data_IF_978091020827
#
_entry.id   IF_978091020827
#
_cell.length_a   1.000
_cell.length_b   1.000
_cell.length_c   1.000
_cell.angle_alpha   90.00
_cell.angle_beta   90.00
_cell.angle_gamma   90.00
#
_symmetry.space_group_name_H-M   'P 1'
#
loop_
_entity.id
_entity.type
_entity.pdbx_description
1 polymer ?
#
# COMPACT_ATOMS: atom_id res chain seq x y z
N UNK A 1 96.24 4.97 -67.87
CA UNK A 1 96.27 4.42 -66.50
C UNK A 1 94.96 3.71 -66.23
N UNK A 2 94.24 3.25 -67.18
CA UNK A 2 94.45 1.52 -66.61
C UNK A 2 93.62 1.61 -65.35
N UNK A 3 92.44 0.96 -64.52
CA UNK A 3 91.87 -0.28 -65.75
C UNK A 3 90.38 -0.23 -64.93
N UNK A 4 89.56 -0.70 -65.61
CA UNK A 4 88.12 -1.63 -65.16
C UNK A 4 86.97 -0.94 -64.60
N UNK A 5 86.02 -0.31 -65.76
CA UNK A 5 84.95 0.54 -65.20
C UNK A 5 83.72 -1.11 -64.85
N UNK A 6 82.90 -1.25 -64.20
CA UNK A 6 81.25 -1.87 -64.43
C UNK A 6 81.16 -3.00 -64.54
N UNK A 7 80.53 -3.64 -64.67
CA UNK A 7 79.42 -4.76 -64.65
C UNK A 7 78.38 -4.86 -62.96
N UNK A 8 77.15 -4.50 -63.55
CA UNK A 8 75.60 -4.28 -62.73
C UNK A 8 74.83 -6.06 -62.89
N UNK A 9 74.68 -6.94 -62.08
CA UNK A 9 73.45 -7.74 -61.94
C UNK A 9 73.26 -8.35 -60.66
N UNK A 10 71.89 -7.14 -60.16
CA UNK A 10 70.28 -7.77 -60.06
C UNK A 10 70.85 -8.88 -58.99
N UNK A 11 70.43 -9.11 -57.34
CA UNK A 11 68.89 -9.28 -56.92
C UNK A 11 68.48 -7.98 -55.66
N UNK A 12 67.58 -8.22 -56.24
CA UNK A 12 66.42 -7.08 -55.72
C UNK A 12 66.55 -7.31 -53.93
N UNK A 13 66.37 -5.89 -53.46
CA UNK A 13 65.44 -5.24 -52.18
C UNK A 13 64.45 -6.24 -51.66
N UNK A 14 64.56 -6.47 -50.36
CA UNK A 14 64.11 -6.10 -49.26
C UNK A 14 64.65 -6.33 -48.13
N UNK A 15 65.28 -6.04 -47.22
CA UNK A 15 65.68 -6.20 -45.68
C UNK A 15 66.41 -4.34 -45.09
N UNK A 16 65.19 -3.45 -44.93
CA UNK A 16 65.90 -2.56 -44.39
C UNK A 16 64.35 -1.52 -44.07
N UNK A 17 63.36 -2.09 -43.92
CA UNK A 17 62.15 -0.90 -43.24
C UNK A 17 60.89 -1.56 -42.60
N UNK A 18 61.40 -2.49 -41.17
CA UNK A 18 60.84 -3.17 -40.61
C UNK A 18 61.51 -3.15 -38.88
N UNK A 19 62.04 -1.95 -38.58
CA UNK A 19 62.52 -2.06 -37.37
C UNK A 19 62.63 -0.54 -36.76
N UNK A 20 61.47 0.38 -37.40
CA UNK A 20 61.04 2.03 -37.29
C UNK A 20 59.48 2.01 -36.95
N UNK A 21 58.67 0.93 -37.03
CA UNK A 21 57.51 1.09 -36.32
C UNK A 21 57.17 0.31 -35.41
N UNK A 22 58.37 -0.13 -34.72
CA UNK A 22 57.64 -0.94 -33.45
C UNK A 22 58.29 0.00 -31.71
N UNK A 23 57.95 1.49 -31.68
CA UNK A 23 58.79 2.49 -30.58
C UNK A 23 58.08 3.31 -30.81
N UNK A 24 57.10 3.28 -31.39
CA UNK A 24 56.01 4.79 -31.72
C UNK A 24 54.58 4.04 -32.03
N UNK A 25 54.54 2.77 -31.20
CA UNK A 25 53.01 2.27 -30.90
C UNK A 25 52.83 1.84 -29.41
N UNK A 26 53.63 2.34 -28.77
CA UNK A 26 53.90 1.86 -27.25
C UNK A 26 53.72 3.39 -26.04
N UNK A 27 52.68 4.19 -26.80
CA UNK A 27 52.47 5.32 -25.72
C UNK A 27 51.33 6.09 -26.10
N UNK A 28 50.19 4.86 -25.82
CA UNK A 28 48.97 4.89 -25.73
C UNK A 28 47.93 4.08 -25.02
N UNK A 29 48.58 3.42 -23.63
CA UNK A 29 48.14 2.88 -23.02
C UNK A 29 48.40 3.18 -21.79
N UNK A 30 48.28 4.55 -21.33
CA UNK A 30 47.77 4.80 -19.91
C UNK A 30 46.25 5.25 -20.24
N UNK A 31 45.23 3.92 -20.08
CA UNK A 31 44.38 4.40 -19.68
C UNK A 31 44.38 5.24 -18.48
N UNK A 32 44.31 6.57 -18.37
CA UNK A 32 43.78 7.45 -17.12
C UNK A 32 42.70 6.70 -17.11
N UNK A 33 43.10 5.91 -15.98
CA UNK A 33 41.70 5.77 -15.03
C UNK A 33 41.86 7.50 -14.53
N UNK A 34 40.69 8.13 -15.90
CA UNK A 34 40.15 9.75 -15.16
C UNK A 34 39.40 8.74 -13.49
N UNK A 35 39.80 8.72 -12.26
CA UNK A 35 39.23 8.90 -11.40
C UNK A 35 38.07 10.06 -11.61
N UNK A 36 36.67 10.06 -12.14
CA UNK A 36 35.81 10.15 -12.30
C UNK A 36 35.89 11.41 -11.13
N UNK A 37 35.90 12.25 -10.93
CA UNK A 37 35.92 13.29 -10.05
C UNK A 37 34.53 13.51 -10.77
N UNK A 38 33.11 13.63 -10.11
CA UNK A 38 31.57 13.59 -10.12
C UNK A 38 31.74 14.80 -10.99
N UNK A 39 31.98 15.10 -12.26
CA UNK A 39 31.50 16.56 -13.15
C UNK A 39 30.81 15.83 -14.34
N UNK A 40 30.93 14.93 -14.71
CA UNK A 40 30.18 13.95 -15.93
C UNK A 40 29.54 12.83 -15.27
N UNK A 41 29.12 12.69 -13.89
CA UNK A 41 27.65 12.27 -13.22
C UNK A 41 26.60 13.01 -13.90
N UNK A 42 25.80 11.75 -14.38
CA UNK A 42 24.15 11.80 -15.13
C UNK A 42 23.75 10.69 -14.66
N UNK A 43 22.39 11.22 -13.37
CA UNK A 43 22.24 9.65 -12.66
C UNK A 43 20.93 9.47 -13.18
N UNK A 44 20.07 10.54 -13.95
CA UNK A 44 18.86 9.97 -14.33
C UNK A 44 18.94 10.01 -15.88
N UNK A 45 20.53 10.38 -16.47
CA UNK A 45 20.68 10.07 -17.82
C UNK A 45 19.63 11.21 -18.97
N UNK A 46 19.09 12.41 -18.62
CA UNK A 46 18.33 13.11 -19.39
C UNK A 46 19.50 13.99 -20.38
N UNK A 47 20.92 13.73 -19.98
CA UNK A 47 21.45 14.65 -20.45
C UNK A 47 22.19 15.92 -19.64
N UNK A 48 22.09 16.21 -18.90
CA UNK A 48 22.55 17.48 -17.91
C UNK A 48 23.15 16.55 -16.55
N UNK A 49 24.42 17.32 -15.84
CA UNK A 49 24.96 16.38 -15.22
C UNK A 49 25.11 17.20 -13.61
N UNK A 50 25.20 15.90 -12.96
CA UNK A 50 24.18 16.26 -11.08
C UNK A 50 25.39 17.69 -10.62
N UNK A 51 26.31 17.95 -11.23
CA UNK A 51 27.15 19.03 -10.43
C UNK A 51 26.32 20.46 -11.07
N UNK A 52 25.27 20.71 -12.33
CA UNK A 52 24.69 21.42 -12.87
C UNK A 52 23.47 20.99 -12.79
N UNK A 53 22.81 20.29 -12.51
CA UNK A 53 21.16 19.75 -12.27
C UNK A 53 20.69 20.25 -11.48
N UNK A 54 19.48 20.43 -11.40
CA UNK A 54 19.04 20.78 -10.37
C UNK A 54 17.64 19.65 -9.69
N UNK A 55 17.68 18.83 -10.40
CA UNK A 55 16.76 17.16 -10.06
C UNK A 55 17.61 16.28 -10.35
N UNK A 56 18.98 15.51 -9.75
CA UNK A 56 19.84 14.63 -10.50
C UNK A 56 18.95 13.63 -10.96
N UNK A 57 17.91 12.85 -9.94
CA UNK A 57 17.42 11.82 -10.26
C UNK A 57 16.17 11.88 -11.05
N UNK A 58 15.59 12.71 -11.41
CA UNK A 58 14.44 13.00 -12.17
C UNK A 58 12.97 12.91 -12.00
N UNK A 59 12.97 12.50 -10.14
CA UNK A 59 11.64 12.08 -9.77
C UNK A 59 10.48 13.92 -10.08
N UNK A 60 11.24 14.60 -10.39
CA UNK A 60 10.20 15.94 -9.77
C UNK A 60 10.34 16.71 -8.77
N UNK A 61 11.28 16.15 -7.73
CA UNK A 61 11.63 16.52 -6.57
C UNK A 61 12.98 17.50 -6.58
N UNK A 62 13.08 18.80 -6.22
CA UNK A 62 14.22 19.46 -6.79
C UNK A 62 15.50 18.89 -5.63
N UNK A 63 16.35 18.74 -5.77
CA UNK A 63 17.91 17.95 -4.90
C UNK A 63 17.91 19.19 -3.21
N UNK A 64 17.69 20.84 -3.80
CA UNK A 64 16.93 21.84 -2.68
C UNK A 64 16.14 21.43 -1.59
N UNK A 65 15.27 20.68 -1.97
CA UNK A 65 13.87 20.45 -1.07
C UNK A 65 14.47 18.67 -0.41
N UNK A 66 14.82 17.52 -1.41
CA UNK A 66 15.72 16.76 -0.25
C UNK A 66 16.73 16.94 0.26
N UNK A 67 17.71 17.28 -0.30
CA UNK A 67 18.72 18.12 0.54
C UNK A 67 19.79 17.37 0.46
N UNK A 68 20.94 16.24 1.83
CA UNK A 68 21.61 15.74 1.53
C UNK A 68 21.18 14.44 2.21
N UNK A 69 20.01 14.08 2.73
CA UNK A 69 19.67 13.51 3.01
C UNK A 69 20.37 11.35 2.45
N UNK A 70 19.97 10.51 3.48
CA UNK A 70 20.20 9.28 3.10
C UNK A 70 19.41 8.49 4.22
N UNK A 71 17.67 8.49 3.30
CA UNK A 71 16.71 8.16 4.60
C UNK A 71 16.72 6.41 5.18
N UNK A 72 16.73 5.76 3.57
CA UNK A 72 16.60 4.67 4.12
C UNK A 72 18.39 3.70 4.44
N UNK A 73 19.07 4.56 3.91
CA UNK A 73 20.60 4.65 4.65
C UNK A 73 21.19 3.26 3.57
N UNK A 74 20.78 3.31 2.50
CA UNK A 74 21.37 2.27 1.73
C UNK A 74 22.64 2.65 0.78
N UNK A 75 23.13 4.18 0.79
CA UNK A 75 24.34 4.70 0.61
C UNK A 75 23.86 5.64 -0.63
N UNK A 76 22.62 5.45 -1.29
CA UNK A 76 22.39 6.77 -2.18
C UNK A 76 21.83 7.93 -1.51
N UNK A 77 22.19 9.16 -2.05
CA UNK A 77 21.69 10.43 -0.90
C UNK A 77 20.21 10.51 -1.58
N UNK A 78 19.13 10.90 -1.23
CA UNK A 78 17.87 10.87 -1.21
C UNK A 78 17.63 12.06 -2.59
N UNK A 79 18.50 12.70 -2.97
CA UNK A 79 18.58 13.72 -4.23
C UNK A 79 19.21 12.52 -5.75
N UNK A 80 19.64 11.46 -5.36
CA UNK A 80 20.38 10.59 -6.53
C UNK A 80 19.21 8.93 -6.65
N UNK A 81 18.17 9.16 -5.85
CA UNK A 81 17.10 7.77 -5.24
C UNK A 81 15.84 8.37 -5.75
N UNK A 82 15.21 7.59 -6.81
CA UNK A 82 13.95 7.57 -6.77
C UNK A 82 13.21 6.59 -5.96
N UNK A 83 13.04 6.28 -4.77
CA UNK A 83 12.58 5.54 -3.63
C UNK A 83 13.09 5.66 -2.56
N UNK A 84 13.11 6.72 -1.71
CA UNK A 84 14.40 7.33 -1.04
C UNK A 84 13.94 6.70 0.54
N UNK A 85 12.26 6.49 0.94
CA UNK A 85 12.40 4.95 1.79
C UNK A 85 12.18 3.60 1.81
N UNK A 86 12.25 3.43 0.24
CA UNK A 86 12.31 1.87 -0.08
C UNK A 86 11.71 1.06 0.35
N UNK A 87 10.27 1.43 0.38
CA UNK A 87 9.08 1.01 0.16
C UNK A 87 8.29 0.23 -0.97
N UNK A 88 9.04 0.92 -1.91
CA UNK A 88 9.14 0.33 -3.70
C UNK A 88 8.08 1.46 -4.41
N UNK A 89 6.85 2.03 -3.48
CA UNK A 89 6.42 2.93 -4.03
C UNK A 89 7.83 4.13 -4.85
N UNK A 90 7.39 4.96 -5.60
CA UNK A 90 8.51 6.20 -6.31
C UNK A 90 7.92 7.59 -5.78
N UNK A 91 9.26 8.19 -5.59
CA UNK A 91 9.16 9.68 -4.48
C UNK A 91 8.41 10.80 -5.62
N UNK A 92 8.40 10.26 -6.77
CA UNK A 92 7.63 10.85 -7.40
C UNK A 92 5.98 10.95 -7.44
N UNK A 93 5.66 9.49 -7.23
CA UNK A 93 4.00 8.90 -6.82
C UNK A 93 3.76 9.73 -5.55
N UNK A 94 4.72 9.63 -4.55
CA UNK A 94 4.52 9.90 -3.05
C UNK A 94 4.78 11.00 -3.10
N UNK A 95 5.56 11.98 -3.63
CA UNK A 95 5.22 13.88 -3.20
C UNK A 95 4.18 14.24 -4.00
N UNK A 96 3.31 13.86 -4.63
CA UNK A 96 1.99 14.22 -5.34
C UNK A 96 0.50 13.56 -4.90
N UNK A 97 -0.49 14.28 -4.49
CA UNK A 97 -2.00 13.80 -4.65
C UNK A 97 -1.96 12.82 -5.65
N UNK A 98 -3.09 11.85 -5.55
CA UNK A 98 -3.24 10.87 -6.94
C UNK A 98 -4.44 11.52 -7.58
N UNK A 99 -5.44 12.55 -6.83
CA UNK A 99 -6.21 13.82 -7.04
C UNK A 99 -4.96 14.49 -7.89
N UNK A 100 -5.44 14.25 -9.61
CA UNK A 100 -4.34 15.71 -10.49
C UNK A 100 -3.06 15.18 -10.68
N UNK A 101 -2.58 13.95 -10.31
CA UNK A 101 -1.23 13.48 -10.65
C UNK A 101 -1.02 13.64 -11.73
N UNK A 102 0.47 14.60 -11.81
CA UNK A 102 1.65 15.21 -12.66
C UNK A 102 2.49 14.02 -12.92
N UNK A 103 2.06 13.58 -14.49
CA UNK A 103 2.43 12.66 -15.00
C UNK A 103 4.24 13.32 -15.70
N UNK A 104 5.25 13.32 -15.71
CA UNK A 104 6.69 13.67 -16.67
C UNK A 104 6.51 13.52 -18.02
N UNK A 105 6.69 14.88 -18.62
CA UNK A 105 6.42 14.90 -20.03
C UNK A 105 7.76 14.24 -20.95
N UNK A 106 8.86 14.16 -20.15
CA UNK A 106 10.34 13.76 -20.79
C UNK A 106 10.95 14.96 -21.85
N UNK A 107 10.52 16.09 -21.39
CA UNK A 107 10.46 17.23 -22.12
C UNK A 107 11.67 18.26 -21.11
N UNK A 108 12.63 18.42 -20.66
CA UNK A 108 13.35 19.62 -20.41
C UNK A 108 13.47 21.21 -22.09
N UNK A 109 12.90 22.43 -21.78
CA UNK A 109 13.14 22.91 -21.99
C UNK A 109 13.78 23.85 -22.77
N UNK A 110 14.71 24.33 -21.25
CA UNK A 110 15.65 25.16 -20.93
C UNK A 110 17.38 24.15 -20.69
N UNK A 111 16.69 23.08 -20.55
CA UNK A 111 18.42 22.29 -20.32
C UNK A 111 18.78 22.40 -18.65
N UNK A 112 18.11 22.57 -17.61
CA UNK A 112 18.08 22.51 -15.90
C UNK A 112 17.80 21.11 -15.91
N UNK A 113 17.38 20.32 -16.35
CA UNK A 113 17.06 18.86 -15.43
C UNK A 113 16.01 19.02 -14.90
N UNK A 114 15.49 19.66 -15.12
CA UNK A 114 13.77 19.02 -14.46
C UNK A 114 13.14 19.11 -15.81
N UNK A 115 12.04 18.57 -15.37
CA UNK A 115 10.86 18.13 -16.50
C UNK A 115 9.81 19.69 -16.56
N UNK A 116 9.38 20.04 -17.76
CA UNK A 116 9.13 20.95 -17.96
C UNK A 116 7.03 20.41 -17.39
N UNK A 117 7.07 19.62 -17.00
CA UNK A 117 5.75 19.27 -16.55
C UNK A 117 5.58 19.83 -14.71
N UNK A 118 6.83 19.93 -14.34
CA UNK A 118 6.89 20.06 -13.46
C UNK A 118 7.45 22.05 -12.80
N UNK A 119 7.28 22.51 -13.80
CA UNK A 119 7.35 24.25 -14.43
C UNK A 119 6.23 24.66 -14.71
N UNK A 120 5.97 26.02 -13.84
CA UNK A 120 5.11 27.18 -14.10
C UNK A 120 5.63 27.41 -15.39
N UNK A 121 6.73 27.70 -15.80
CA UNK A 121 7.12 28.04 -16.79
C UNK A 121 8.95 28.15 -17.01
N UNK A 122 9.00 27.42 -18.24
CA UNK A 122 10.51 27.14 -17.99
C UNK A 122 11.78 27.86 -17.57
N UNK A 123 12.58 27.68 -16.76
CA UNK A 123 13.48 28.29 -16.68
C UNK A 123 13.25 28.73 -15.34
N UNK A 124 12.22 28.92 -14.35
CA UNK A 124 11.87 29.28 -13.39
C UNK A 124 11.74 28.52 -12.11
N UNK A 125 12.64 27.70 -11.50
CA UNK A 125 13.08 27.31 -10.32
C UNK A 125 11.86 27.01 -9.55
N UNK A 126 11.48 25.36 -9.46
CA UNK A 126 9.69 24.75 -9.69
C UNK A 126 10.10 23.42 -8.59
N UNK A 127 9.87 22.37 -9.31
CA UNK A 127 9.62 21.19 -8.57
C UNK A 127 8.21 21.05 -7.82
N UNK A 128 8.23 19.46 -7.71
CA UNK A 128 7.21 18.89 -6.64
C UNK A 128 6.96 20.16 -5.23
N UNK A 129 6.25 19.84 -4.63
CA UNK A 129 5.75 20.29 -3.45
C UNK A 129 5.03 18.95 -2.90
N UNK A 130 6.48 18.36 -1.94
CA UNK A 130 5.97 17.20 -1.63
C UNK A 130 4.62 16.86 -0.57
N UNK A 131 3.83 15.85 -0.37
CA UNK A 131 2.83 15.53 0.01
C UNK A 131 3.43 15.49 2.01
N UNK A 132 2.11 15.60 2.92
CA UNK A 132 2.70 15.15 3.95
C UNK A 132 1.15 14.47 4.56
N UNK A 133 0.91 13.59 4.84
CA UNK A 133 -0.50 13.24 4.52
C UNK A 133 -0.78 12.95 6.12
N UNK A 134 -0.25 12.52 6.95
CA UNK A 134 -0.34 12.59 8.72
C UNK A 134 -0.28 13.84 9.72
N UNK A 135 0.62 14.75 8.57
CA UNK A 135 0.90 16.18 8.97
C UNK A 135 1.84 16.06 10.10
N UNK A 136 3.25 14.87 10.04
CA UNK A 136 3.71 14.79 11.71
C UNK A 136 4.92 15.43 11.13
N UNK A 137 5.15 16.61 9.84
CA UNK A 137 6.22 17.21 9.37
C UNK A 137 7.25 16.62 8.01
N UNK A 138 6.72 15.38 8.39
CA UNK A 138 7.74 14.21 7.03
C UNK A 138 7.25 14.67 5.81
N UNK A 139 7.49 14.01 4.76
CA UNK A 139 6.73 14.36 3.55
C UNK A 139 7.08 12.49 2.96
N UNK A 140 5.75 12.48 2.69
CA UNK A 140 5.45 11.02 2.36
C UNK A 140 6.17 9.92 1.45
N UNK A 141 6.95 10.46 0.59
CA UNK A 141 8.21 9.44 -0.03
C UNK A 141 9.72 9.59 0.46
N UNK A 142 9.22 9.82 2.43
CA UNK A 142 10.36 9.95 3.39
C UNK A 142 9.72 9.17 4.04
N UNK A 143 8.78 8.65 4.80
CA UNK A 143 7.57 7.88 5.54
C UNK A 143 6.99 6.76 4.99
N UNK A 144 7.56 5.54 5.96
CA UNK A 144 7.38 4.05 5.87
C UNK A 144 5.83 4.04 6.14
N UNK A 145 5.00 4.42 6.76
CA UNK A 145 3.72 4.77 7.57
C UNK A 145 2.79 6.01 7.09
N UNK A 146 2.66 6.46 6.04
CA UNK A 146 2.14 7.84 5.77
C UNK A 146 1.16 8.33 6.19
N UNK A 147 0.16 7.80 6.43
CA UNK A 147 -0.87 7.91 7.33
C UNK A 147 -1.00 7.54 8.97
N UNK A 148 -0.07 6.64 8.71
CA UNK A 148 0.00 7.11 10.59
C UNK A 148 -0.78 6.20 11.28
N UNK A 149 -1.28 4.82 10.38
CA UNK A 149 -2.16 4.02 10.87
C UNK A 149 -1.56 2.71 11.49
N UNK A 150 -0.17 2.09 11.26
CA UNK A 150 0.64 1.60 12.11
C UNK A 150 0.69 0.24 10.90
N UNK A 151 0.58 0.09 9.25
CA UNK A 151 0.45 -0.69 8.77
C UNK A 151 1.48 0.26 8.40
N UNK A 152 2.33 -0.90 7.04
CA UNK A 152 3.36 -0.26 5.99
C UNK A 152 2.75 0.09 5.23
N UNK A 153 3.53 1.27 4.41
CA UNK A 153 3.35 2.10 2.91
C UNK A 153 3.33 0.40 1.99
N UNK A 154 4.74 0.03 2.23
CA UNK A 154 4.66 -0.92 1.07
C UNK A 154 3.78 -2.25 1.05
N UNK A 155 3.44 -2.41 2.34
CA UNK A 155 2.13 -3.05 2.38
C UNK A 155 0.99 -2.96 1.78
N UNK A 156 0.42 -1.78 2.37
CA UNK A 156 -0.86 -1.06 1.96
C UNK A 156 -0.46 -0.99 -0.02
N UNK A 157 0.37 -0.06 -0.43
CA UNK A 157 0.60 0.18 -2.30
C UNK A 157 0.48 -1.55 -2.44
N UNK A 158 0.52 -2.69 -2.03
CA UNK A 158 -0.03 -3.74 -2.95
C UNK A 158 -0.60 -4.88 -2.28
N UNK A 159 -1.81 -5.42 -2.95
CA UNK A 159 -2.75 -6.25 -3.21
C UNK A 159 -2.09 -7.52 -2.19
N UNK A 160 -2.58 -8.08 -1.45
CA UNK A 160 -1.97 -9.21 -0.64
C UNK A 160 -1.46 -10.64 -1.16
N UNK A 161 -2.06 -10.98 -2.40
CA UNK A 161 -1.54 -12.21 -3.44
C UNK A 161 -0.62 -11.57 -4.68
N UNK A 162 -0.35 -10.36 -4.49
CA UNK A 162 0.95 -9.74 -5.05
C UNK A 162 2.16 -9.47 -4.69
N UNK A 163 1.98 -9.55 -3.05
CA UNK A 163 3.02 -8.45 -1.69
C UNK A 163 4.11 -8.81 -2.33
N UNK A 164 4.94 -8.02 -2.98
CA UNK A 164 6.40 -7.92 -3.01
C UNK A 164 7.29 -7.84 -2.01
N UNK A 165 7.98 -8.12 -1.25
CA UNK A 165 8.82 -7.51 -0.69
C UNK A 165 10.48 -7.29 -1.43
N UNK A 166 11.05 -6.56 -0.70
CA UNK A 166 11.86 -5.50 -1.46
C UNK A 166 13.45 -6.93 -0.95
N UNK A 167 14.14 -6.92 -2.46
CA UNK A 167 15.20 -8.00 -2.40
C UNK A 167 16.67 -7.53 -1.47
N UNK A 168 16.72 -6.55 -1.48
CA UNK A 168 17.95 -5.90 -0.24
C UNK A 168 19.02 -5.57 -1.63
N UNK A 169 18.71 -5.73 -2.86
CA UNK A 169 20.05 -5.18 -4.05
C UNK A 169 19.07 -4.16 -4.83
N UNK A 170 19.49 -2.93 -4.94
CA UNK A 170 20.21 -1.98 -6.46
C UNK A 170 20.75 -2.44 -7.23
N UNK A 171 21.25 -2.75 -8.31
CA UNK A 171 22.56 -3.31 -8.98
C UNK A 171 22.76 -2.55 -10.36
N UNK A 172 21.40 -2.56 -11.41
CA UNK A 172 21.64 -2.09 -12.56
C UNK A 172 20.38 -1.69 -12.93
N UNK A 173 19.69 -0.56 -13.25
CA UNK A 173 20.67 0.37 -12.94
C UNK A 173 20.99 0.69 -10.99
N UNK A 174 21.69 1.66 -10.65
CA UNK A 174 22.11 1.65 -8.98
C UNK A 174 21.31 3.06 -8.89
N UNK A 175 20.09 3.31 -8.79
CA UNK A 175 18.87 4.24 -8.48
C UNK A 175 17.86 4.75 -7.20
N UNK A 176 18.75 3.41 -6.56
CA UNK A 176 17.48 3.42 -5.01
C UNK A 176 16.51 2.64 -5.05
N UNK A 177 15.66 2.31 -6.38
CA UNK A 177 14.28 1.44 -6.52
C UNK A 177 15.12 0.22 -5.96
N UNK A 178 14.77 -1.07 -5.66
CA UNK A 178 14.78 -2.19 -5.28
C UNK A 178 15.09 -3.04 -6.84
N UNK A 179 15.84 -3.57 -7.19
CA UNK A 179 15.84 -4.92 -7.98
C UNK A 179 14.36 -5.79 -8.05
N UNK A 180 13.62 -5.76 -7.15
CA UNK A 180 12.35 -6.39 -6.98
C UNK A 180 11.37 -6.08 -7.58
N UNK A 181 11.29 -4.68 -7.76
CA UNK A 181 10.25 -3.14 -8.25
C UNK A 181 10.74 -3.05 -9.41
N UNK A 182 11.97 -3.32 -10.47
CA UNK A 182 12.39 -3.08 -11.78
C UNK A 182 12.04 -4.21 -12.57
N UNK A 183 11.86 -3.81 -13.69
CA UNK A 183 11.58 -4.23 -15.26
C UNK A 183 13.15 -5.18 -15.58
N UNK A 184 12.87 -5.80 -16.25
CA UNK A 184 14.42 -6.70 -16.80
C UNK A 184 15.51 -5.50 -17.56
N UNK A 185 14.87 -4.62 -17.73
CA UNK A 185 15.29 -3.05 -18.41
C UNK A 185 16.12 -2.47 -17.82
N UNK A 186 16.01 -2.23 -16.67
CA UNK A 186 16.15 -1.53 -15.47
C UNK A 186 15.30 -0.19 -15.82
N UNK A 187 14.22 0.04 -16.10
CA UNK A 187 13.47 1.42 -15.76
C UNK A 187 12.69 1.25 -14.52
N UNK A 188 12.43 1.45 -13.39
CA UNK A 188 11.55 1.66 -12.73
C UNK A 188 10.54 1.92 -12.83
N UNK A 189 9.30 0.69 -12.52
CA UNK A 189 8.37 0.71 -12.64
C UNK A 189 7.46 1.19 -11.36
N UNK A 190 8.26 1.20 -10.53
CA UNK A 190 7.62 1.33 -9.39
C UNK A 190 6.34 -0.13 -8.72
N UNK A 191 6.07 0.24 -7.28
CA UNK A 191 4.71 0.01 -7.41
C UNK A 191 3.41 0.65 -7.74
N UNK A 192 2.20 0.17 -8.03
CA UNK A 192 1.31 0.95 -8.46
C UNK A 192 0.65 0.84 -7.51
N UNK A 193 0.41 1.68 -6.41
CA UNK A 193 -0.72 2.19 -5.62
C UNK A 193 -1.77 1.51 -5.52
N UNK A 194 -2.42 0.46 -4.52
CA UNK A 194 -3.63 -0.35 -4.46
C UNK A 194 -4.66 1.04 -3.72
N UNK A 195 -5.95 1.13 -4.29
CA UNK A 195 -6.76 2.05 -4.17
C UNK A 195 -7.86 1.49 -3.65
N UNK A 196 -8.23 0.79 -2.72
CA UNK A 196 -9.59 -0.50 -2.66
C UNK A 196 -10.89 0.04 -2.64
N UNK A 197 -11.11 0.88 -2.36
CA UNK A 197 -12.20 2.06 -2.44
C UNK A 197 -12.56 2.73 -3.79
N UNK A 198 -11.59 3.35 -4.40
CA UNK A 198 -11.88 3.71 -5.44
C UNK A 198 -11.85 5.03 -5.57
N UNK A 199 -11.52 5.79 -4.33
CA UNK A 199 -12.32 7.09 -3.85
C UNK A 199 -10.97 8.17 -4.40
N UNK A 200 -9.85 7.92 -4.89
CA UNK A 200 -8.83 8.59 -5.30
C UNK A 200 -7.59 8.54 -4.17
N UNK A 201 -7.70 8.02 -2.95
CA UNK A 201 -6.77 8.10 -1.86
C UNK A 201 -6.32 6.33 -1.83
N UNK A 202 -5.19 6.29 -2.26
CA UNK A 202 -4.48 4.87 -2.28
C UNK A 202 -4.23 4.33 -0.71
N UNK A 203 -4.40 3.22 -0.39
CA UNK A 203 -4.40 2.59 0.89
C UNK A 203 -3.62 2.98 1.98
N UNK A 204 -2.46 3.44 1.38
CA UNK A 204 -1.13 3.48 1.92
C UNK A 204 -1.18 5.46 2.53
N UNK A 205 -2.12 6.49 2.64
CA UNK A 205 -2.61 7.21 2.60
C UNK A 205 -4.15 7.27 3.51
N UNK A 206 -4.40 6.60 3.13
CA UNK A 206 -6.03 6.08 3.62
C UNK A 206 -6.27 5.56 5.04
N UNK A 207 -6.59 6.38 6.09
CA UNK A 207 -7.10 5.69 7.33
C UNK A 207 -8.20 4.53 7.59
N UNK A 208 -9.43 4.37 6.76
CA UNK A 208 -10.01 3.32 6.26
C UNK A 208 -10.27 3.12 5.07
N UNK A 209 -9.50 2.47 4.83
CA UNK A 209 -9.53 1.65 2.88
C UNK A 209 -10.43 1.44 2.35
N UNK A 210 -11.30 0.93 3.03
CA UNK A 210 -12.40 -0.34 2.45
C UNK A 210 -13.75 0.92 2.94
N UNK A 211 -13.55 2.01 3.54
CA UNK A 211 -14.10 3.40 3.53
C UNK A 211 -15.71 2.65 4.66
N UNK A 212 -15.80 1.60 4.98
CA UNK A 212 -17.04 1.03 6.18
C UNK A 212 -16.86 1.93 7.54
N UNK A 213 -15.92 2.96 7.54
CA UNK A 213 -15.98 3.98 8.81
C UNK A 213 -15.55 3.19 9.77
N UNK A 214 -14.74 2.06 10.49
CA UNK A 214 -14.21 0.66 11.10
C UNK A 214 -12.77 1.98 10.32
N UNK A 215 -11.41 2.02 10.65
CA UNK A 215 -10.26 2.31 10.84
C UNK A 215 -9.15 1.33 10.85
N UNK A 216 -8.13 1.55 9.76
CA UNK A 216 -7.56 0.40 9.40
C UNK A 216 -6.76 -0.47 10.87
N UNK A 217 -6.37 1.26 11.60
CA UNK A 217 -5.88 0.95 12.93
C UNK A 217 -6.36 -0.38 13.12
N UNK A 218 -7.53 -0.14 13.31
CA UNK A 218 -8.20 -1.05 14.74
C UNK A 218 -9.03 -2.38 13.53
N UNK A 219 -8.41 -2.17 12.66
CA UNK A 219 -9.05 -3.85 11.68
C UNK A 219 -7.56 -4.50 11.63
N UNK A 220 -6.29 -3.93 11.29
CA UNK A 220 -5.34 -4.54 11.67
C UNK A 220 -4.52 -5.58 12.43
N UNK A 221 -6.19 -5.15 13.82
CA UNK A 221 -5.32 -5.92 15.00
C UNK A 221 -6.64 -6.84 15.66
N UNK A 222 -6.17 -7.82 16.07
CA UNK A 222 -7.54 -8.40 17.13
C UNK A 222 -7.84 -7.81 18.49
N UNK A 223 -9.16 -7.42 18.73
CA UNK A 223 -9.42 -6.96 20.16
C UNK A 223 -8.59 -7.41 21.51
N UNK A 224 -7.65 -8.60 21.88
CA UNK A 224 -7.28 -9.23 22.71
C UNK A 224 -6.12 -8.64 22.55
N UNK A 225 -5.18 -8.42 21.54
CA UNK A 225 -4.01 -7.60 21.26
C UNK A 225 -3.94 -6.56 20.84
N UNK A 226 -5.02 -5.74 20.92
CA UNK A 226 -4.92 -4.32 20.61
C UNK A 226 -3.85 -3.33 21.07
N UNK A 227 -2.94 -2.90 20.29
CA UNK A 227 -1.81 -1.45 19.97
C UNK A 227 -2.05 -0.52 20.09
N UNK A 228 -2.82 0.41 21.27
CA UNK A 228 -2.82 1.73 20.85
C UNK A 228 -1.57 2.54 21.06
N UNK A 229 -0.99 3.66 19.45
CA UNK A 229 -0.33 4.15 19.55
C UNK A 229 0.27 4.66 20.88
N UNK A 230 1.29 5.22 20.14
CA UNK A 230 2.33 6.19 21.82
C UNK A 230 2.52 7.22 21.46
N UNK A 231 2.49 7.72 20.13
CA UNK A 231 2.51 9.24 19.60
C UNK A 231 3.52 9.78 19.77
N UNK A 232 4.79 8.59 19.24
CA UNK A 232 6.39 8.92 19.65
C UNK A 232 7.01 7.74 18.18
N UNK A 233 8.10 8.63 17.25
CA UNK A 233 8.61 8.06 16.38
C UNK A 233 9.99 8.66 17.46
N UNK A 234 10.58 7.12 17.88
CA UNK A 234 12.28 7.82 17.87
C UNK A 234 13.34 8.00 17.08
N UNK A 235 13.07 6.90 16.17
CA UNK A 235 13.95 6.74 14.38
C UNK A 235 13.42 7.84 13.58
N UNK A 236 12.31 8.62 13.75
CA UNK A 236 12.42 9.52 12.88
C UNK A 236 12.32 8.56 11.11
N UNK A 237 11.16 7.34 11.18
CA UNK A 237 11.13 6.12 10.05
C UNK A 237 9.76 6.87 9.61
N UNK A 238 8.91 7.04 10.38
CA UNK A 238 7.36 7.44 9.86
C UNK A 238 6.60 6.17 11.20
N UNK A 239 6.60 5.02 11.28
CA UNK A 239 5.68 4.22 12.42
C UNK A 239 6.07 4.68 13.47
N UNK A 240 5.01 4.44 14.37
CA UNK A 240 4.55 4.58 15.56
C UNK A 240 5.65 3.96 16.12
N UNK A 241 6.44 4.08 17.39
CA UNK A 241 7.33 2.93 18.42
C UNK A 241 6.43 1.81 19.07
N UNK A 242 5.02 2.17 19.22
CA UNK A 242 3.85 1.38 20.02
C UNK A 242 4.05 -0.25 18.55
N UNK A 243 4.46 0.05 17.07
CA UNK A 243 3.71 -1.31 16.28
C UNK A 243 5.57 -1.03 16.48
N UNK A 244 6.44 -0.83 16.13
CA UNK A 244 7.95 -1.32 16.31
C UNK A 244 8.22 -2.33 17.41
N UNK A 245 8.22 -3.38 17.19
CA UNK A 245 8.47 -4.59 17.70
C UNK A 245 10.01 -4.94 17.59
N UNK A 246 10.57 -4.61 15.97
CA UNK A 246 11.63 -4.22 15.59
C UNK A 246 11.41 -2.87 15.26
N UNK A 247 12.63 -2.26 14.31
CA UNK A 247 13.19 -1.00 13.21
C UNK A 247 12.46 -1.78 12.13
N UNK A 248 11.26 -0.68 11.30
CA UNK A 248 11.13 -1.09 10.05
C UNK A 248 10.02 -2.10 9.83
N UNK A 249 9.43 -2.36 10.97
CA UNK A 249 8.32 -3.58 11.28
C UNK A 249 6.89 -3.29 11.54
N UNK A 250 6.21 -3.04 10.84
CA UNK A 250 4.86 -2.03 11.44
C UNK A 250 3.95 -3.47 11.70
N UNK A 251 2.61 -3.54 12.10
CA UNK A 251 1.53 -4.50 12.03
C UNK A 251 1.62 -5.05 10.92
N UNK A 252 0.77 -6.50 11.41
CA UNK A 252 0.29 -7.46 10.79
C UNK A 252 -0.67 -7.56 10.52
N UNK A 253 -1.68 -6.96 9.61
CA UNK A 253 -2.88 -6.96 9.29
C UNK A 253 -3.88 -8.37 9.89
N UNK A 254 -5.00 -8.59 10.50
CA UNK A 254 -6.00 -9.80 10.75
C UNK A 254 -6.47 -9.64 9.35
N UNK A 255 -6.88 -11.02 9.13
CA UNK A 255 -7.61 -11.76 8.06
C UNK A 255 -8.62 -13.09 8.24
N UNK A 256 -9.11 -12.26 8.87
CA UNK A 256 -10.71 -13.21 9.56
C UNK A 256 -11.56 -14.52 8.88
N UNK A 257 -11.77 -14.16 7.58
CA UNK A 257 -11.80 -14.99 6.91
C UNK A 257 -11.20 -16.25 6.16
N UNK A 258 -9.63 -15.81 6.28
CA UNK A 258 -8.17 -16.32 5.88
C UNK A 258 -8.82 -16.48 4.21
N UNK A 259 -9.01 -15.56 3.84
CA UNK A 259 -9.18 -15.58 2.40
C UNK A 259 -8.33 -15.19 1.27
N UNK A 260 -6.99 -14.43 2.33
CA UNK A 260 -6.67 -13.13 1.87
C UNK A 260 -6.74 -11.81 1.38
N UNK A 261 -7.74 -11.72 2.01
CA UNK A 261 -8.40 -9.59 1.77
C UNK A 261 -8.02 -9.33 3.39
N UNK A 262 -7.05 -8.67 3.60
CA UNK A 262 -6.98 -8.65 5.25
C UNK A 262 -8.48 -7.14 5.75
N UNK A 263 -8.62 -7.46 6.83
CA UNK A 263 -9.88 -6.92 7.12
C UNK A 263 -10.30 -5.27 7.10
N UNK A 264 -8.89 -5.08 7.24
CA UNK A 264 -9.16 -3.16 6.85
C UNK A 264 -9.28 -2.97 4.98
N UNK A 265 -9.84 -3.95 4.60
CA UNK A 265 -9.93 -3.80 2.89
C UNK A 265 -11.38 -4.61 2.77
N UNK A 266 -11.87 -5.28 3.39
CA UNK A 266 -12.84 -6.58 3.57
C UNK A 266 -14.05 -5.63 3.96
N UNK A 267 -15.28 -5.48 3.65
CA UNK A 267 -16.33 -4.50 3.87
C UNK A 267 -17.42 -5.97 4.94
N UNK A 268 -16.91 -7.31 4.78
CA UNK A 268 -17.65 -8.24 4.97
C UNK A 268 -16.61 -9.12 5.96
N UNK A 269 -15.69 -9.06 6.58
CA UNK A 269 -14.27 -9.49 7.03
C UNK A 269 -14.55 -11.15 7.62
N UNK A 270 -15.98 -11.37 8.07
CA UNK A 270 -16.37 -12.92 8.43
C UNK A 270 -17.19 -13.47 7.36
N UNK A 271 -17.23 -12.91 6.26
CA UNK A 271 -17.95 -13.61 5.25
C UNK A 271 -19.72 -13.95 5.44
N UNK A 272 -20.12 -13.59 6.72
CA UNK A 272 -21.47 -14.07 6.59
C UNK A 272 -22.49 -13.13 5.70
N UNK A 273 -22.21 -11.98 4.84
CA UNK A 273 -23.18 -11.20 4.13
C UNK A 273 -23.71 -10.13 4.59
N UNK A 274 -23.26 -10.03 5.75
CA UNK A 274 -23.71 -8.52 6.61
C UNK A 274 -22.26 -7.77 6.26
N UNK A 275 -22.79 -6.47 5.85
CA UNK A 275 -21.77 -5.80 5.72
C UNK A 275 -20.87 -4.89 6.91
N UNK A 276 -19.55 -5.01 7.47
CA UNK A 276 -18.75 -4.50 8.60
C UNK A 276 -19.33 -3.27 9.31
N UNK A 277 -19.76 -1.98 8.21
CA UNK A 277 -19.87 -1.07 8.86
C UNK A 277 -21.32 -1.00 9.57
N UNK A 278 -22.47 -2.21 8.75
CA UNK A 278 -23.43 -2.24 9.95
C UNK A 278 -23.54 -2.91 11.17
N UNK A 279 -22.62 -4.39 11.07
CA UNK A 279 -22.53 -5.01 12.77
C UNK A 279 -21.32 -3.98 13.53
N UNK A 280 -20.35 -2.89 13.10
CA UNK A 280 -19.77 -2.25 14.05
C UNK A 280 -20.33 -1.60 15.04
N UNK A 281 -22.19 -0.98 14.53
CA UNK A 281 -22.65 -0.18 14.49
C UNK A 281 -23.71 -0.66 16.05
N UNK A 282 -23.95 0.08 17.04
CA UNK A 282 -25.34 -0.59 17.81
C UNK A 282 -26.77 -0.13 16.51
N UNK A 283 -27.63 -0.58 16.06
CA UNK A 283 -28.93 -0.52 15.17
C UNK A 283 -29.76 0.75 15.59
N UNK A 284 -29.76 1.04 16.79
CA UNK A 284 -30.63 2.16 17.29
C UNK A 284 -30.12 3.63 16.98
N UNK A 285 -28.75 3.55 16.86
CA UNK A 285 -27.57 4.62 16.22
C UNK A 285 -26.98 4.32 14.83
N UNK A 286 -27.10 3.40 13.95
CA UNK A 286 -26.89 3.07 13.07
C UNK A 286 -26.34 4.82 11.76
N UNK A 287 -25.64 5.11 11.28
CA UNK A 287 -24.75 6.07 10.85
C UNK A 287 -24.33 5.51 9.29
N UNK A 288 -25.53 5.54 7.76
CA UNK A 288 -24.54 5.22 6.80
C UNK A 288 -23.81 5.83 6.61
N UNK A 289 -22.83 5.61 5.88
CA UNK A 289 -21.68 6.12 4.84
C UNK A 289 -22.65 6.85 4.30
N UNK A 290 -21.59 8.13 3.64
CA UNK A 290 -22.35 9.26 3.22
C UNK A 290 -21.40 9.76 1.75
N UNK A 291 -20.14 9.47 1.96
CA UNK A 291 -19.17 10.12 0.82
C UNK A 291 -18.50 11.31 0.75
N UNK A 292 -18.70 11.72 2.31
CA UNK A 292 -18.06 13.35 2.28
C UNK A 292 -16.39 12.80 3.17
N UNK A 293 -15.34 13.13 2.93
CA UNK A 293 -14.12 13.65 3.79
C UNK A 293 -14.12 15.25 3.03
N UNK A 294 -14.07 15.85 4.08
CA UNK A 294 -14.01 17.32 4.02
C UNK A 294 -11.84 17.64 4.35
N UNK A 295 -11.64 16.82 4.84
CA UNK A 295 -10.05 16.83 4.99
C UNK A 295 -8.94 16.55 4.24
N UNK A 296 -9.75 14.86 3.77
CA UNK A 296 -8.68 14.03 2.94
C UNK A 296 -8.04 13.26 3.46
N UNK A 297 -8.51 12.88 4.66
CA UNK A 297 -7.69 11.18 5.15
C UNK A 297 -8.48 10.26 4.85
N UNK A 298 -9.25 10.03 4.27
CA UNK A 298 -10.07 9.03 3.85
C UNK A 298 -11.37 8.68 4.46
N UNK A 299 -11.31 8.56 5.49
CA UNK A 299 -12.82 8.23 6.59
C UNK A 299 -13.63 9.51 6.66
N UNK A 300 -14.85 8.73 6.34
CA UNK A 300 -15.82 9.77 5.86
C UNK A 300 -16.37 10.57 6.90
N UNK A 301 -16.36 12.05 7.07
CA UNK A 301 -17.28 13.23 8.21
C UNK A 301 -18.14 12.51 8.76
N UNK A 302 -19.02 11.24 8.66
CA UNK A 302 -19.72 10.95 9.96
C UNK A 302 -19.34 10.20 11.11
N UNK A 303 -18.10 9.77 10.57
CA UNK A 303 -17.38 9.12 11.67
C UNK A 303 -16.39 10.02 12.81
N UNK A 304 -16.34 10.92 12.01
CA UNK A 304 -15.66 11.95 13.06
C UNK A 304 -16.49 12.90 13.46
N UNK A 305 -15.84 13.29 15.00
CA UNK A 305 -16.42 14.02 15.77
C UNK A 305 -16.21 15.76 15.47
N UNK A 306 -15.15 15.69 14.19
CA UNK A 306 -14.50 16.75 13.45
C UNK A 306 -13.43 16.41 12.69
N UNK A 307 -13.73 17.22 11.22
CA UNK A 307 -12.72 16.58 10.10
C UNK A 307 -11.36 16.19 10.72
N UNK A 308 -10.91 15.43 10.26
CA UNK A 308 -9.36 15.12 10.86
C UNK A 308 -8.98 14.59 12.29
N UNK A 309 -10.31 14.35 12.41
CA UNK A 309 -9.82 13.55 14.13
C UNK A 309 -9.53 12.20 14.52
N UNK A 310 -9.92 11.47 12.95
CA UNK A 310 -9.67 9.91 12.89
C UNK A 310 -10.18 8.87 13.79
N UNK A 311 -11.25 9.23 14.84
CA UNK A 311 -11.91 8.52 15.62
C UNK A 311 -12.58 7.04 15.02
N UNK A 312 -12.93 7.31 13.82
CA UNK A 312 -13.58 6.00 13.37
C UNK A 312 -15.24 5.58 14.11
N UNK A 313 -15.41 4.49 13.39
CA UNK A 313 -16.39 3.78 14.53
C UNK A 313 -15.58 2.96 15.62
N UNK A 314 -16.09 2.97 17.36
CA UNK A 314 -15.88 1.89 17.81
C UNK A 314 -16.60 0.39 17.50
N UNK A 315 -16.46 -0.98 17.60
CA UNK A 315 -17.20 -1.71 16.62
C UNK A 315 -17.96 -2.04 18.47
N UNK A 316 -19.00 -2.87 17.99
CA UNK A 316 -19.69 -3.10 19.02
C UNK A 316 -19.47 -4.90 19.14
N UNK A 317 -19.86 -5.76 20.53
CA UNK A 317 -19.66 -7.08 20.47
C UNK A 317 -20.80 -7.26 21.31
N UNK A 318 -21.53 -8.13 21.10
CA UNK A 318 -23.12 -8.24 21.54
C UNK A 318 -23.03 -9.58 22.33
N UNK A 319 -22.07 -10.59 22.23
CA UNK A 319 -22.06 -11.81 23.18
C UNK A 319 -20.84 -11.77 24.57
N UNK A 320 -19.92 -10.53 24.21
CA UNK A 320 -18.78 -10.42 25.25
C UNK A 320 -17.69 -11.35 24.70
N UNK A 321 -17.38 -11.91 24.05
CA UNK A 321 -16.51 -12.59 23.88
C UNK A 321 -14.97 -11.75 23.27
N UNK A 322 -14.30 -12.29 22.66
CA UNK A 322 -13.14 -11.75 22.03
C UNK A 322 -13.14 -10.92 20.41
N UNK A 323 -14.33 -11.78 19.50
CA UNK A 323 -14.30 -10.93 18.14
C UNK A 323 -15.49 -9.62 18.16
N UNK A 324 -15.73 -8.90 18.06
CA UNK A 324 -16.61 -7.97 17.73
C UNK A 324 -17.65 -8.38 16.44
N UNK A 325 -18.94 -7.82 16.57
CA UNK A 325 -19.90 -8.50 15.65
C UNK A 325 -19.03 -8.65 14.32
N UNK A 326 -18.77 -7.67 13.61
CA UNK A 326 -18.26 -7.38 12.21
C UNK A 326 -17.42 -8.50 11.81
N UNK A 327 -16.55 -9.35 13.32
CA UNK A 327 -15.80 -10.85 12.92
C UNK A 327 -16.54 -11.98 13.54
N UNK A 328 -17.58 -11.74 13.51
CA UNK A 328 -18.27 -12.82 14.64
C UNK A 328 -19.23 -13.45 13.59
N UNK A 329 -19.13 -14.75 12.92
CA UNK A 329 -20.54 -15.50 11.87
C UNK A 329 -21.98 -15.61 13.23
N UNK A 330 -21.52 -15.83 14.17
CA UNK A 330 -23.16 -16.06 15.12
C UNK A 330 -22.42 -14.57 16.57
N UNK A 331 -22.78 -13.52 16.35
CA UNK A 331 -22.48 -12.53 17.10
C UNK A 331 -23.03 -12.59 18.42
N UNK A 332 -24.62 -13.43 18.36
CA UNK A 332 -24.90 -13.20 19.68
C UNK A 332 -24.69 -14.76 20.87
N UNK A 333 -23.54 -15.36 19.84
CA UNK A 333 -23.32 -16.66 20.39
C UNK A 333 -24.44 -17.71 20.61
N UNK A 334 -25.83 -17.65 19.86
CA UNK A 334 -26.55 -18.49 20.02
C UNK A 334 -26.78 -19.85 19.45
N UNK A 335 -25.52 -20.39 18.25
CA UNK A 335 -25.64 -21.27 18.26
C UNK A 335 -26.35 -21.45 16.27
N UNK A 336 -26.49 -20.33 16.15
CA UNK A 336 -27.20 -20.04 14.26
C UNK A 336 -26.38 -18.74 13.87
N UNK A 337 -25.95 -18.93 12.65
CA UNK A 337 -24.85 -18.32 12.08
C UNK A 337 -25.85 -16.83 11.35
N UNK A 338 -25.25 -15.59 11.36
CA UNK A 338 -25.82 -14.35 11.56
C UNK A 338 -26.34 -14.33 9.83
N UNK A 339 -25.79 -14.84 9.18
CA UNK A 339 -26.61 -15.03 7.39
C UNK A 339 -28.04 -15.98 7.19
N UNK A 340 -27.89 -16.38 8.29
CA UNK A 340 -29.35 -17.03 8.41
C UNK A 340 -30.10 -15.92 9.56
N UNK A 341 -29.61 -15.76 10.34
CA UNK A 341 -30.77 -14.63 11.02
C UNK A 341 -31.12 -13.49 10.48
N UNK A 342 -30.15 -12.72 10.14
CA UNK A 342 -30.40 -11.67 8.95
C UNK A 342 -31.07 -11.66 8.14
N UNK A 343 -32.06 -13.13 7.51
CA UNK A 343 -32.70 -13.32 6.60
C UNK A 343 -33.97 -13.71 6.83
N UNK A 344 -34.95 -13.65 6.18
CA UNK A 344 -36.27 -14.43 6.31
C UNK A 344 -36.55 -15.81 5.70
N UNK A 345 -36.86 -16.91 6.28
CA UNK A 345 -36.97 -18.00 5.47
C UNK A 345 -37.33 -18.28 4.22
N UNK A 346 -38.42 -17.13 4.08
CA UNK A 346 -39.30 -17.09 2.46
C UNK A 346 -38.41 -16.67 1.84
N UNK A 347 -37.07 -15.69 1.93
CA UNK A 347 -36.45 -14.96 0.88
C UNK A 347 -34.81 -15.22 0.70
N UNK A 348 -34.92 -16.03 1.43
CA UNK A 348 -33.59 -16.42 1.92
C UNK A 348 -32.36 -16.87 0.49
N UNK A 349 -30.93 -15.85 0.75
CA UNK A 349 -30.31 -16.32 -0.59
C UNK A 349 -29.23 -17.04 0.20
N UNK A 350 -28.71 -18.24 -0.37
CA UNK A 350 -27.39 -18.95 0.17
C UNK A 350 -25.69 -17.91 0.05
N UNK A 351 -25.44 -18.36 -0.14
CA UNK A 351 -23.62 -17.70 -0.42
C UNK A 351 -23.55 -18.30 -1.51
N UNK A 352 -22.97 -17.68 -2.75
CA UNK A 352 -22.81 -18.67 -3.73
C UNK A 352 -21.29 -19.09 -4.10
N UNK A 353 -20.39 -18.30 -2.75
CA UNK A 353 -18.80 -18.83 -2.79
C UNK A 353 -18.07 -17.72 -3.92
N UNK A 354 -18.43 -16.84 -4.56
CA UNK A 354 -17.83 -16.45 -5.25
C UNK A 354 -18.15 -14.84 -5.02
N UNK A 355 -16.68 -14.19 -5.15
CA UNK A 355 -16.46 -12.66 -4.99
C UNK A 355 -15.75 -12.24 -6.30
N UNK A 356 -16.55 -11.75 -7.17
CA UNK A 356 -16.00 -11.12 -8.30
C UNK A 356 -15.20 -9.81 -8.33
N UNK A 357 -15.16 -9.38 -7.18
CA UNK A 357 -14.82 -7.90 -6.90
C UNK A 357 -13.39 -7.98 -6.19
N UNK A 358 -13.11 -9.20 -5.33
CA UNK A 358 -12.51 -8.99 -4.45
C UNK A 358 -12.80 -7.89 -2.89
N UNK A 359 -13.74 -7.59 -2.80
CA UNK A 359 -14.17 -6.45 -1.88
C UNK A 359 -14.41 -7.45 -0.23
N UNK A 360 -14.43 -9.03 -0.61
CA UNK A 360 -14.90 -9.62 0.89
C UNK A 360 -16.64 -10.13 0.32
N UNK A 361 -17.27 -9.18 0.12
CA UNK A 361 -18.45 -9.28 -0.11
C UNK A 361 -19.17 -10.88 -0.89
N UNK A 362 -19.48 -11.67 -0.93
CA UNK A 362 -20.39 -12.50 -1.89
C UNK A 362 -20.98 -11.98 -3.04
N UNK A 363 -20.93 -12.02 -4.03
CA UNK A 363 -21.70 -11.92 -5.59
C UNK A 363 -23.39 -11.98 -5.30
N UNK A 364 -23.59 -12.72 -4.58
CA UNK A 364 -25.09 -12.99 -3.97
C UNK A 364 -25.72 -11.71 -3.00
N UNK A 365 -24.71 -11.16 -2.60
CA UNK A 365 -25.29 -10.11 -1.71
C UNK A 365 -24.96 -8.75 -1.83
N UNK A 366 -24.27 -8.66 -3.44
CA UNK A 366 -23.84 -7.55 -3.58
C UNK A 366 -25.16 -6.58 -4.24
N UNK A 367 -26.21 -6.56 -4.66
CA UNK A 367 -27.44 -5.81 -5.13
C UNK A 367 -26.89 -4.74 -6.00
N UNK A 368 -26.41 -3.50 -5.98
CA UNK A 368 -26.50 -2.52 -6.45
C UNK A 368 -25.08 -2.37 -6.34
N UNK A 369 -24.08 -2.74 -5.50
CA UNK A 369 -22.47 -2.20 -5.50
C UNK A 369 -22.56 -2.43 -3.61
N UNK A 370 -22.41 -3.85 -3.50
CA UNK A 370 -22.04 -3.98 -2.00
C UNK A 370 -22.97 -2.51 -1.48
N UNK A 371 -24.64 -3.75 -1.20
CA UNK A 371 -25.34 -3.50 -0.03
C UNK A 371 -25.71 -4.21 0.90
N UNK A 372 -25.03 -5.33 0.83
CA UNK A 372 -24.82 -6.40 1.77
C UNK A 372 -26.63 -7.19 1.73
N UNK A 373 -26.64 -7.79 3.24
CA UNK A 373 -27.73 -8.20 3.74
C UNK A 373 -28.57 -7.41 4.40
N UNK A 374 -29.54 -6.64 4.33
CA UNK A 374 -30.10 -5.72 5.41
C UNK A 374 -30.59 -6.86 6.26
N UNK A 375 -30.13 -6.92 7.75
CA UNK A 375 -30.89 -7.97 8.67
C UNK A 375 -32.34 -7.27 9.12
N UNK A 376 -32.55 -8.86 8.92
CA UNK A 376 -34.07 -9.21 9.47
C UNK A 376 -34.44 -8.94 10.87
N UNK A 377 -35.68 -7.86 10.99
CA UNK A 377 -36.02 -8.05 12.42
C UNK A 377 -37.62 -8.63 12.69
N UNK A 378 -37.75 -9.58 12.82
CA UNK A 378 -38.95 -10.53 13.30
C UNK A 378 -40.29 -9.75 13.42
N UNK A 379 -39.68 -9.56 14.85
CA UNK A 379 -41.20 -9.00 15.10
C UNK A 379 -41.07 -7.02 15.42
N UNK A 380 -40.32 -6.53 15.15
CA UNK A 380 -39.98 -5.02 14.43
C UNK A 380 -40.27 -4.37 16.09
N UNK A 381 -40.19 -4.70 16.69
CA UNK A 381 -40.14 -4.04 18.38
C UNK A 381 -38.42 -3.78 18.99
N UNK A 382 -37.50 -4.65 19.07
CA UNK A 382 -36.07 -5.00 19.33
C UNK A 382 -35.09 -4.84 18.31
N UNK A 383 -33.86 -5.67 18.69
CA UNK A 383 -32.75 -5.80 17.75
C UNK A 383 -32.96 -6.22 16.61
N UNK A 384 -31.89 -6.26 15.45
CA UNK A 384 -32.41 -7.70 14.33
C UNK A 384 -32.01 -8.48 15.12
N UNK A 385 -32.50 -9.95 13.98
CA UNK A 385 -32.30 -11.40 14.58
C UNK A 385 -30.89 -11.46 14.88
N UNK A 386 -29.84 -11.44 13.88
CA UNK A 386 -28.36 -11.94 14.13
C UNK A 386 -28.04 -11.51 15.47
N UNK A 387 -28.47 -10.30 15.90
CA UNK A 387 -27.97 -10.19 17.63
C UNK A 387 -29.24 -10.21 18.61
N UNK A 388 -30.14 -10.88 18.89
CA UNK A 388 -31.33 -11.29 19.57
C UNK A 388 -31.76 -12.38 19.87
N UNK A 389 -31.79 -12.90 21.19
CA UNK A 389 -31.46 -14.20 21.40
C UNK A 389 -33.23 -14.86 21.46
N UNK A 390 -33.67 -14.19 20.95
CA UNK A 390 -35.54 -14.36 21.07
C UNK A 390 -36.49 -13.54 19.81
N UNK A 391 -35.93 -13.90 18.55
CA UNK A 391 -36.15 -13.14 17.59
C UNK A 391 -37.24 -12.73 16.72
N UNK A 392 -38.48 -13.75 17.67
CA UNK A 392 -39.63 -13.32 17.56
C UNK A 392 -40.66 -12.69 18.67
N UNK A 393 -39.87 -13.04 19.79
CA UNK A 393 -40.40 -12.68 21.25
C UNK A 393 -41.51 -13.55 21.45
N UNK A 394 -41.57 -14.75 21.18
CA UNK A 394 -42.25 -15.59 21.61
C UNK A 394 -42.21 -16.50 23.04
N UNK A 395 -40.87 -15.84 23.58
CA UNK A 395 -40.57 -16.76 25.00
C UNK A 395 -39.67 -18.06 24.93
N UNK A 396 -39.64 -18.48 23.54
CA UNK A 396 -38.87 -19.55 23.52
C UNK A 396 -37.48 -18.92 22.65
N UNK A 397 -36.18 -19.43 23.37
CA UNK A 397 -35.00 -18.66 22.58
C UNK A 397 -34.40 -19.53 21.25
N UNK A 398 -33.84 -18.51 19.96
CA UNK A 398 -33.40 -19.04 18.81
C UNK A 398 -33.02 -20.38 18.31
N UNK A 399 -31.97 -20.54 19.48
CA UNK A 399 -31.00 -21.53 19.47
C UNK A 399 -32.21 -23.30 19.84
N UNK A 400 -33.37 -22.85 20.33
CA UNK A 400 -34.44 -24.27 20.62
C UNK A 400 -35.11 -24.11 19.51
N UNK A 401 -35.65 -22.85 19.03
CA UNK A 401 -36.14 -22.78 17.67
C UNK A 401 -35.86 -23.52 16.34
N UNK A 402 -34.21 -23.25 16.65
CA UNK A 402 -33.14 -23.58 15.10
C UNK A 402 -33.13 -25.04 15.28
N UNK A 403 -33.25 -26.01 16.51
CA UNK A 403 -32.92 -26.60 16.75
C UNK A 403 -33.84 -28.12 17.17
N UNK A 404 -35.08 -27.74 16.96
CA UNK A 404 -36.61 -28.42 17.42
C UNK A 404 -37.02 -28.87 15.95
N UNK A 405 -36.07 -29.82 15.47
CA UNK A 405 -36.70 -30.69 14.09
C UNK A 405 -38.03 -31.42 14.12
N UNK A 406 -38.53 -31.93 15.55
CA UNK A 406 -39.42 -32.10 15.66
C UNK A 406 -40.73 -31.72 16.54
N UNK A 407 -40.46 -30.55 16.14
CA UNK A 407 -41.39 -29.03 17.13
C UNK A 407 -42.25 -29.94 18.07
N UNK A 408 -41.17 -30.62 19.36
CA UNK A 408 -42.30 -30.39 20.78
C UNK A 408 -41.48 -29.89 21.56
N UNK A 409 -40.78 -28.43 21.33
CA UNK A 409 -40.56 -27.52 22.42
C UNK A 409 -39.37 -27.79 22.80
N UNK A 410 -38.59 -28.84 22.52
CA UNK A 410 -37.37 -29.27 22.99
C UNK A 410 -36.48 -29.72 21.90
N UNK A 411 -34.95 -28.61 22.04
CA UNK A 411 -33.89 -28.66 20.94
C UNK A 411 -33.53 -30.56 20.91
N UNK A 412 -33.33 -30.69 19.78
CA UNK A 412 -33.12 -32.13 19.33
C UNK A 412 -31.49 -32.49 19.48
N UNK A 413 -30.56 -31.07 19.41
CA UNK A 413 -29.15 -30.51 19.31
C UNK A 413 -29.15 -30.15 20.78
N UNK A 414 -28.08 -30.24 21.81
CA UNK A 414 -27.80 -29.14 22.63
C UNK A 414 -26.54 -28.30 22.48
N UNK A 415 -27.02 -26.86 22.60
CA UNK A 415 -25.78 -26.14 22.48
C UNK A 415 -25.09 -26.26 23.99
N UNK A 416 -23.55 -26.21 23.66
CA UNK A 416 -22.86 -25.85 24.57
C UNK A 416 -22.78 -24.88 25.05
N UNK A 417 -22.51 -23.89 24.46
CA UNK A 417 -22.10 -22.34 24.76
C UNK A 417 -20.67 -22.56 24.95
N UNK A 418 -20.06 -23.09 23.79
CA UNK A 418 -18.33 -23.40 23.86
C UNK A 418 -18.57 -23.63 22.23
N UNK A 419 -17.84 -22.35 21.57
CA UNK A 419 -17.46 -22.85 20.91
C UNK A 419 -16.02 -23.26 20.99
N UNK A 420 -15.71 -24.69 19.79
CA UNK A 420 -14.91 -25.52 20.02
C UNK A 420 -13.57 -25.54 19.26
N UNK A 421 -13.97 -24.78 18.00
CA UNK A 421 -13.59 -24.42 16.96
C UNK A 421 -12.63 -23.27 16.92
N UNK A 422 -13.06 -21.99 17.28
CA UNK A 422 -12.75 -20.68 17.49
C UNK A 422 -13.08 -20.31 16.38
N UNK A 423 -13.90 -20.36 15.65
CA UNK A 423 -14.66 -19.60 14.23
C UNK A 423 -15.62 -18.91 14.72
#
# INVERSE_FOLDING_TARGET
MENFTLLLNRTLYKKSLTLFTFLILFIASTSFVYADYGINKDTDGDGVYDHIDIDDDGDGIIDTVEGTGDFDKDGIPNSLDIDSDNDGILDNVEAQLSVGYIKPSGIDSDGNGLDDAYEVTPGSCGGLIPVDTDGDTRKDYLDIDSDNDGILDLGEAQETNQLTFPSGKDVNPKNGLDDAYENYCGGGQGINPTDTDGDSHPDFRDIDSDNDGIIDNVEAQTTDDYIAPSGKDTDCDGLDNAYESCPGIGLYPVDTDDDKNPDFRDIDSDNDGIVDNVEAQNPSDYTPVCGVDSDGNGLDDHYENTPGSGEGLTPVNSDTDSNPDFRDIDADNDGIPDNVEGQTTTDYIAPSGNDSDMDGLDDAYEGSGNEGITPNNHDGEDTPDYIDLDSDNDTVPDNNEGNDFDFDGVPDQTFTGVDTDGD
#
